data_IF_786981536549
#
_entry.id   IF_786981536549
#
_cell.length_a   1.000
_cell.length_b   1.000
_cell.length_c   1.000
_cell.angle_alpha   90.00
_cell.angle_beta   90.00
_cell.angle_gamma   90.00
#
_symmetry.space_group_name_H-M   'P 1'
#
loop_
_entity.id
_entity.type
_entity.pdbx_description
1 polymer ?
#
# COMPACT_ATOMS: atom_id res chain seq x y z
N UNK A 1 -9.84 -18.51 34.39
CA UNK A 1 -11.08 -18.57 33.60
C UNK A 1 -10.49 -17.50 32.71
N UNK A 2 -10.43 -17.92 31.34
CA UNK A 2 -9.45 -17.09 30.28
C UNK A 2 -10.32 -15.94 29.59
N UNK A 3 -9.54 -14.87 29.56
CA UNK A 3 -10.33 -13.27 29.07
C UNK A 3 -9.64 -13.93 27.75
N UNK A 4 -10.67 -14.13 26.41
CA UNK A 4 -10.89 -14.27 25.59
C UNK A 4 -10.08 -13.15 24.56
N UNK A 5 -9.07 -13.31 24.27
CA UNK A 5 -8.36 -12.82 22.74
C UNK A 5 -9.49 -11.82 22.15
N UNK A 6 -9.86 -10.68 21.96
CA UNK A 6 -10.23 -9.87 20.41
C UNK A 6 -9.65 -8.62 20.37
N UNK A 7 -8.69 -9.49 19.16
CA UNK A 7 -7.72 -8.38 17.82
C UNK A 7 -9.04 -7.88 17.43
N UNK A 8 -9.82 -7.37 17.63
CA UNK A 8 -10.90 -6.56 16.35
C UNK A 8 -10.19 -6.47 15.17
N UNK A 9 -9.39 -7.23 14.59
CA UNK A 9 -9.26 -7.04 13.01
C UNK A 9 -10.55 -6.92 12.43
N UNK A 10 -10.66 -5.48 12.21
CA UNK A 10 -11.72 -5.07 11.28
C UNK A 10 -10.99 -5.08 9.88
N UNK A 11 -12.16 -5.96 9.21
CA UNK A 11 -11.78 -6.66 8.02
C UNK A 11 -11.84 -5.28 6.52
N UNK A 12 -10.73 -5.07 6.74
CA UNK A 12 -10.36 -3.88 5.33
C UNK A 12 -11.46 -3.87 4.27
N UNK A 13 -12.28 -2.73 4.22
CA UNK A 13 -13.05 -2.81 3.14
C UNK A 13 -12.92 -3.25 2.13
N UNK A 14 -13.43 -4.54 1.10
CA UNK A 14 -13.21 -5.28 0.14
C UNK A 14 -14.27 -4.62 -1.05
N UNK A 15 -14.28 -2.95 -0.94
CA UNK A 15 -14.48 -2.50 -1.97
C UNK A 15 -13.60 -2.63 -3.08
N UNK A 16 -13.82 -4.20 -4.30
CA UNK A 16 -13.15 -4.65 -4.89
C UNK A 16 -13.27 -3.64 -6.53
N UNK A 17 -13.84 -2.51 -6.40
CA UNK A 17 -13.84 -1.84 -7.69
C UNK A 17 -13.62 -0.24 -7.46
N UNK A 18 -12.75 -0.33 -7.53
CA UNK A 18 -12.53 1.73 -7.79
C UNK A 18 -12.03 2.59 -7.10
N UNK A 19 -11.11 1.94 -6.05
CA UNK A 19 -10.05 2.72 -5.03
C UNK A 19 -9.07 3.39 -6.62
N UNK A 20 -9.33 4.42 -6.92
CA UNK A 20 -9.08 5.34 -7.99
C UNK A 20 -7.21 5.60 -7.26
N UNK A 21 -7.31 6.25 -6.42
CA UNK A 21 -6.16 6.26 -5.17
C UNK A 21 -6.12 5.57 -3.49
N UNK A 22 -4.67 4.71 -3.53
CA UNK A 22 -4.26 4.63 -2.62
C UNK A 22 -3.63 5.04 -1.43
N UNK A 23 -4.06 4.51 -0.47
CA UNK A 23 -3.21 5.03 0.71
C UNK A 23 -1.93 4.76 0.75
N UNK A 24 -0.79 5.10 1.67
CA UNK A 24 0.09 4.02 2.17
C UNK A 24 0.06 2.47 2.47
N UNK A 25 -0.69 2.77 2.93
CA UNK A 25 -1.63 1.24 3.86
C UNK A 25 -1.87 0.16 2.73
N UNK A 26 -2.45 0.51 2.05
CA UNK A 26 -3.27 0.40 1.20
C UNK A 26 -2.42 -0.18 -0.61
N UNK A 27 -1.05 0.79 -0.29
CA UNK A 27 -0.17 0.43 -1.44
C UNK A 27 1.02 -0.22 -1.04
N UNK A 28 0.92 -0.72 0.13
CA UNK A 28 1.73 -1.66 0.79
C UNK A 28 1.03 -2.70 1.54
N UNK A 29 -0.07 -3.43 1.12
CA UNK A 29 -0.90 -4.41 1.22
C UNK A 29 -0.91 -4.69 -0.04
N UNK A 30 -1.09 -4.23 -1.02
CA UNK A 30 -0.84 -4.35 -2.36
C UNK A 30 -0.29 -5.06 -3.30
N UNK A 31 0.91 -4.07 -2.57
CA UNK A 31 2.51 -4.86 -2.94
C UNK A 31 2.97 -6.25 -2.10
N UNK A 32 2.18 -6.75 -0.92
CA UNK A 32 2.54 -7.51 -0.40
C UNK A 32 3.69 -7.36 0.60
N UNK A 33 3.67 -6.27 1.04
CA UNK A 33 4.96 -6.22 2.15
C UNK A 33 4.95 -4.93 3.33
N UNK A 34 5.36 -5.63 4.03
CA UNK A 34 5.00 -4.72 5.36
C UNK A 34 5.33 -3.02 5.17
N UNK A 35 4.28 -2.40 5.67
CA UNK A 35 4.90 -0.87 5.74
C UNK A 35 5.96 -0.15 6.28
N UNK A 36 6.41 -0.70 6.92
CA UNK A 36 7.97 -0.51 7.11
C UNK A 36 9.00 -0.41 5.72
N UNK A 37 8.97 -1.77 5.52
CA UNK A 37 9.51 -1.85 3.79
C UNK A 37 9.03 -1.44 2.82
N UNK A 38 7.81 -1.12 3.03
CA UNK A 38 7.32 0.44 1.99
C UNK A 38 7.66 1.35 2.02
N UNK A 39 7.92 2.04 3.31
CA UNK A 39 8.35 3.19 3.31
C UNK A 39 9.69 2.96 3.08
N UNK A 40 10.57 2.50 3.78
CA UNK A 40 12.17 2.18 3.24
C UNK A 40 12.10 2.31 1.59
N UNK A 41 11.38 1.67 0.84
CA UNK A 41 11.41 1.23 -0.88
C UNK A 41 11.03 2.60 -1.07
N UNK A 42 9.76 3.15 -0.80
CA UNK A 42 9.96 4.68 -1.33
C UNK A 42 10.48 5.99 -0.54
N UNK A 43 11.89 5.50 0.31
CA UNK A 43 12.70 6.63 0.91
C UNK A 43 13.77 6.46 0.03
N UNK A 44 13.81 4.86 -0.26
CA UNK A 44 14.73 4.81 -1.76
C UNK A 44 14.89 5.29 -3.35
N UNK A 45 13.72 6.15 -3.41
CA UNK A 45 12.71 6.11 -4.91
C UNK A 45 13.02 4.60 -5.67
N UNK A 46 12.80 3.74 -4.89
CA UNK A 46 12.70 2.44 -5.76
C UNK A 46 10.97 1.80 -5.69
N UNK A 47 10.42 3.08 -5.15
CA UNK A 47 8.41 2.59 -5.65
C UNK A 47 8.30 4.05 -5.99
N UNK A 48 7.44 4.21 -7.12
CA UNK A 48 6.66 5.07 -7.71
C UNK A 48 5.98 6.24 -6.55
N UNK A 49 6.30 7.65 -7.03
CA UNK A 49 6.34 8.93 -6.23
C UNK A 49 4.57 8.99 -6.09
N UNK A 50 4.15 9.11 -5.16
CA UNK A 50 2.55 9.39 -5.24
C UNK A 50 2.21 10.17 -6.09
N UNK A 51 0.85 10.06 -7.01
CA UNK A 51 0.19 10.48 -7.68
C UNK A 51 -0.44 11.70 -7.44
N UNK A 52 -0.91 11.91 -6.04
CA UNK A 52 -1.63 12.73 -5.32
C UNK A 52 -1.35 13.01 -3.87
N UNK A 53 -1.80 14.33 -3.30
CA UNK A 53 -1.57 14.52 -1.65
C UNK A 53 -2.87 14.97 -1.62
N UNK A 54 -3.46 14.83 -0.53
CA UNK A 54 -4.70 14.68 0.81
C UNK A 54 -4.12 15.06 1.56
N UNK A 55 -3.77 17.06 1.61
CA UNK A 55 -2.84 17.40 2.97
C UNK A 55 -1.58 16.77 3.06
N UNK A 56 -1.67 16.50 4.07
CA UNK A 56 -0.07 15.42 4.44
C UNK A 56 0.07 13.79 4.30
N UNK A 57 -1.11 13.46 3.70
CA UNK A 57 -1.37 11.92 2.89
C UNK A 57 -1.01 11.51 1.56
N UNK A 58 0.34 10.83 1.26
CA UNK A 58 0.26 10.47 0.07
C UNK A 58 -0.55 9.09 -0.48
N UNK A 59 -1.10 9.66 -1.77
CA UNK A 59 -2.09 8.82 -2.72
C UNK A 59 -1.34 8.64 -3.60
N UNK A 60 -1.80 7.08 -3.67
CA UNK A 60 -1.37 6.22 -5.35
C UNK A 60 -2.54 5.78 -5.56
N UNK A 61 -2.20 6.35 -7.50
CA UNK A 61 -3.33 5.37 -8.27
C UNK A 61 -3.13 4.12 -8.15
N UNK A 62 -4.17 3.11 -7.97
CA UNK A 62 -4.23 1.54 -8.42
C UNK A 62 -3.33 1.31 -9.74
N UNK A 63 -3.78 1.87 -10.48
CA UNK A 63 -3.05 1.67 -12.11
C UNK A 63 -1.79 2.03 -11.88
N UNK A 64 -0.72 2.87 -11.30
CA UNK A 64 0.39 3.28 -10.86
C UNK A 64 1.30 2.03 -10.03
N UNK A 65 0.54 1.72 -9.38
CA UNK A 65 0.90 0.50 -8.24
C UNK A 65 1.43 -0.62 -9.15
N UNK A 66 0.13 -1.01 -9.99
CA UNK A 66 -0.18 -1.91 -10.74
C UNK A 66 0.89 -2.15 -11.94
N UNK A 67 1.26 -1.11 -12.30
CA UNK A 67 2.06 -0.91 -13.66
C UNK A 67 3.47 -1.05 -13.39
N UNK A 68 3.72 -0.63 -11.79
CA UNK A 68 5.30 -0.90 -11.27
C UNK A 68 5.33 -2.41 -11.01
N UNK A 69 4.30 -3.05 -10.36
CA UNK A 69 4.28 -4.51 -9.99
C UNK A 69 4.18 -5.39 -11.38
N UNK A 70 3.65 -5.27 -12.20
CA UNK A 70 3.52 -5.59 -13.69
C UNK A 70 5.23 -5.39 -14.58
N UNK A 71 5.88 -4.13 -14.12
CA UNK A 71 7.42 -3.97 -14.47
C UNK A 71 8.48 -4.44 -13.74
N UNK A 72 7.83 -5.72 -13.13
CA UNK A 72 8.75 -6.38 -11.88
C UNK A 72 8.93 -5.33 -10.66
N UNK A 73 8.44 -4.60 -10.38
CA UNK A 73 8.46 -4.27 -9.03
C UNK A 73 9.91 -3.46 -8.75
N UNK A 74 10.42 -3.64 -7.49
CA UNK A 74 11.93 -3.22 -7.55
C UNK A 74 12.87 -4.88 -7.84
N UNK A 75 12.55 -5.00 -8.67
CA UNK A 75 13.85 -6.09 -9.47
C UNK A 75 14.85 -5.14 -9.22
N UNK A 76 15.65 -5.76 -8.37
CA UNK A 76 17.51 -5.35 -8.06
C UNK A 76 17.70 -6.06 -9.47
N UNK A 77 18.55 -4.93 -10.62
CA UNK A 77 19.35 -5.24 -11.73
C UNK A 77 20.30 -5.85 -11.09
#
# INVERSE_FOLDING_TARGET
>A
MTIHDQLEIEPANADTEALDYLTRREAAALCRVPLSTFDSLRRQNRFPFPDAHMGKHMLWRSATVHAFLQAGGTRVA
#
